data_IF_967028048432
#
_entry.id   IF_967028048432
#
_cell.length_a   1.000
_cell.length_b   1.000
_cell.length_c   1.000
_cell.angle_alpha   90.00
_cell.angle_beta   90.00
_cell.angle_gamma   90.00
#
_symmetry.space_group_name_H-M   'P 1'
#
loop_
_entity.id
_entity.type
_entity.pdbx_description
1 polymer ?
#
# COMPACT_ATOMS: atom_id res chain seq x y z
N UNK A 1 16.43 -7.55 18.18
CA UNK A 1 15.32 -7.36 17.89
C UNK A 1 15.04 -8.22 16.93
N UNK A 2 13.66 -9.02 16.45
CA UNK A 2 13.22 -10.12 15.96
C UNK A 2 11.70 -9.40 15.61
N UNK A 3 11.81 -9.37 14.43
CA UNK A 3 10.25 -8.98 13.65
C UNK A 3 9.49 -10.29 12.95
N UNK A 4 7.98 -9.66 13.60
CA UNK A 4 7.49 -10.86 12.70
C UNK A 4 5.50 -10.13 12.27
N UNK A 5 6.05 -9.73 10.67
CA UNK A 5 4.56 -9.09 10.34
C UNK A 5 3.17 -10.21 10.29
N UNK A 6 2.38 -9.60 10.14
CA UNK A 6 1.30 -10.60 9.86
C UNK A 6 0.26 -10.00 8.59
N UNK A 7 0.24 -10.77 7.67
CA UNK A 7 -1.00 -10.25 7.09
C UNK A 7 -0.77 -11.04 5.32
N UNK A 8 -1.71 -10.43 4.43
CA UNK A 8 -1.93 -10.70 2.95
C UNK A 8 -0.60 -9.74 2.13
N UNK A 9 -0.10 -10.85 1.15
CA UNK A 9 0.88 -10.60 0.60
C UNK A 9 0.20 -8.79 -0.50
N UNK A 10 -0.56 -9.24 -1.26
CA UNK A 10 -1.30 -8.59 -1.89
C UNK A 10 -1.92 -6.78 -0.95
N UNK A 11 -2.10 -6.97 0.13
CA UNK A 11 -2.56 -5.95 0.81
C UNK A 11 -1.40 -4.76 0.81
N UNK A 12 -2.68 -3.68 0.49
CA UNK A 12 -1.56 -2.32 -0.11
C UNK A 12 -0.88 -1.83 1.41
N UNK A 13 -1.37 -2.03 2.76
CA UNK A 13 -0.97 -2.20 4.34
C UNK A 13 0.20 -2.42 4.52
N UNK A 14 -0.10 -3.83 3.89
CA UNK A 14 1.16 -4.47 4.51
C UNK A 14 2.49 -4.41 3.45
N UNK A 15 1.96 -4.09 1.68
CA UNK A 15 2.92 -3.77 0.73
C UNK A 15 3.72 -2.19 1.80
N UNK A 16 2.93 -1.54 2.20
CA UNK A 16 3.56 -0.50 2.75
C UNK A 16 4.49 -0.63 3.73
N UNK A 17 4.42 -1.48 4.69
CA UNK A 17 5.59 -1.94 5.88
C UNK A 17 6.41 -2.60 5.33
N UNK A 18 6.23 -3.42 4.25
CA UNK A 18 7.17 -3.88 3.53
C UNK A 18 8.28 -3.38 2.98
N UNK A 19 7.67 -2.19 2.24
CA UNK A 19 8.59 -1.42 1.48
C UNK A 19 9.56 -0.23 2.90
N UNK A 20 8.97 -0.19 3.67
CA UNK A 20 9.86 0.53 4.90
C UNK A 20 10.81 -0.16 5.56
N UNK A 21 10.42 -1.35 5.56
CA UNK A 21 11.18 -2.49 6.11
C UNK A 21 12.50 -2.63 4.86
N UNK A 22 12.30 -3.06 4.00
CA UNK A 22 13.42 -3.08 2.50
C UNK A 22 14.21 -1.87 2.63
N UNK A 23 13.56 -0.74 2.55
CA UNK A 23 14.43 0.38 2.87
C UNK A 23 15.07 1.07 3.63
N UNK A 24 14.36 0.31 4.71
CA UNK A 24 16.10 0.24 6.32
C UNK A 24 16.35 -1.28 5.86
N UNK A 25 16.71 -1.77 4.94
CA UNK A 25 17.25 -3.08 5.17
C UNK A 25 17.29 -3.63 6.36
N UNK A 26 15.87 -3.76 6.50
CA UNK A 26 14.93 -4.91 7.89
C UNK A 26 14.95 -6.19 8.06
N UNK A 27 15.39 -7.17 8.57
CA UNK A 27 15.08 -8.47 8.38
C UNK A 27 13.53 -8.73 8.93
N UNK A 28 12.59 -9.70 7.99
CA UNK A 28 11.74 -10.03 9.15
C UNK A 28 11.12 -11.27 8.78
N UNK A 29 10.15 -12.15 10.04
CA UNK A 29 9.30 -12.95 9.29
C UNK A 29 8.06 -12.91 9.10
N UNK A 30 7.24 -13.32 8.03
CA UNK A 30 5.95 -12.86 7.69
C UNK A 30 4.76 -14.20 7.87
N UNK A 31 3.66 -14.02 8.10
CA UNK A 31 2.94 -14.92 8.47
C UNK A 31 1.75 -14.60 7.63
N UNK A 32 1.68 -15.30 6.48
CA UNK A 32 0.80 -14.86 5.59
C UNK A 32 -1.06 -15.50 5.98
N UNK A 33 -0.89 -16.46 6.67
CA UNK A 33 -2.13 -16.94 7.51
C UNK A 33 -3.33 -16.30 7.97
N UNK A 34 -2.95 -14.80 7.64
CA UNK A 34 -3.66 -13.57 7.53
C UNK A 34 -4.63 -12.82 7.09
N UNK A 35 -5.61 -13.07 6.74
CA UNK A 35 -6.09 -12.61 5.50
C UNK A 35 -7.30 -11.72 5.75
N UNK A 36 -8.04 -10.80 4.52
CA UNK A 36 -8.88 -10.46 5.39
C UNK A 36 -10.11 -11.35 4.92
N UNK A 37 -9.88 -12.66 4.10
CA UNK A 37 -10.83 -13.62 3.80
C UNK A 37 -10.87 -14.34 5.15
N UNK A 38 -10.09 -14.45 6.41
CA UNK A 38 -10.23 -15.01 7.77
C UNK A 38 -8.66 -14.88 8.77
N UNK A 39 -8.90 -14.74 9.90
CA UNK A 39 -7.59 -15.01 10.77
C UNK A 39 -7.83 -16.09 11.89
N UNK A 40 -6.75 -16.41 11.87
CA UNK A 40 -5.93 -17.33 13.33
C UNK A 40 -7.03 -17.43 14.12
N UNK A 41 -7.13 -18.34 15.07
CA UNK A 41 -7.60 -18.23 16.55
C UNK A 41 -6.56 -17.68 17.57
N UNK A 42 -6.76 -16.71 18.16
CA UNK A 42 -5.95 -16.18 18.93
C UNK A 42 -5.66 -14.85 18.08
N UNK A 43 -5.95 -14.22 17.23
CA UNK A 43 -5.10 -13.29 16.71
C UNK A 43 -5.63 -11.75 17.19
N UNK A 44 -6.69 -11.89 17.90
CA UNK A 44 -7.18 -10.64 18.26
C UNK A 44 -6.34 -9.90 19.31
N UNK A 45 -5.10 -10.88 20.29
CA UNK A 45 -4.38 -10.68 21.13
C UNK A 45 -3.18 -9.70 20.45
N UNK A 46 -3.37 -10.14 18.96
CA UNK A 46 -1.85 -9.09 18.42
C UNK A 46 -2.65 -8.05 17.93
N UNK A 47 -3.92 -8.34 16.95
CA UNK A 47 -4.61 -7.12 16.52
C UNK A 47 -5.60 -6.75 16.98
N UNK A 48 -6.66 -6.16 17.79
CA UNK A 48 -8.41 -6.66 18.21
C UNK A 48 -8.96 -6.34 17.72
N UNK A 49 -9.06 -5.80 16.39
CA UNK A 49 -9.87 -4.98 15.37
C UNK A 49 -9.84 -6.44 14.09
N UNK A 50 -8.88 -7.14 14.39
CA UNK A 50 -8.68 -8.30 13.46
C UNK A 50 -8.53 -7.91 11.94
N UNK A 51 -7.75 -6.95 12.27
CA UNK A 51 -7.00 -6.41 10.26
C UNK A 51 -5.41 -6.74 10.31
N UNK A 52 -5.41 -6.12 9.23
CA UNK A 52 -3.68 -6.11 9.34
C UNK A 52 -3.42 -5.02 8.18
N UNK A 53 -2.06 -4.71 8.61
CA UNK A 53 -0.31 -5.44 9.19
C UNK A 53 -0.99 -5.91 10.48
N UNK A 54 -0.22 -6.48 11.43
CA UNK A 54 0.12 -6.29 12.60
C UNK A 54 1.43 -6.63 12.79
N UNK A 55 2.20 -6.32 13.61
CA UNK A 55 3.95 -6.48 13.74
C UNK A 55 4.36 -6.70 15.09
N UNK A 56 4.17 -8.39 15.14
CA UNK A 56 5.06 -8.61 16.81
C UNK A 56 7.09 -8.13 16.74
N UNK A 57 7.33 -7.64 17.53
CA UNK A 57 8.53 -6.79 17.73
C UNK A 57 9.43 -7.56 19.39
N UNK A 58 10.33 -8.67 19.32
CA UNK A 58 10.65 -8.79 19.85
C UNK A 58 11.91 -8.47 20.25
N UNK A 59 12.35 -7.74 21.41
CA UNK A 59 14.04 -7.03 21.50
C UNK A 59 13.90 -6.82 23.03
N UNK A 60 15.13 -7.57 23.36
CA UNK A 60 15.81 -7.33 25.19
C UNK A 60 14.73 -8.00 26.02
N UNK A 61 14.33 -9.39 25.43
CA UNK A 61 13.40 -9.52 26.29
C UNK A 61 11.79 -9.27 26.38
N UNK A 62 11.33 -7.74 25.98
CA UNK A 62 10.08 -6.96 25.89
C UNK A 62 9.45 -8.02 24.57
N UNK A 63 7.92 -8.00 24.59
CA UNK A 63 7.30 -8.39 23.44
C UNK A 63 6.46 -7.15 23.01
N UNK A 64 5.88 -7.04 22.23
CA UNK A 64 4.73 -5.35 22.13
C UNK A 64 4.58 -6.08 20.41
N UNK A 65 3.09 -6.02 20.55
CA UNK A 65 2.22 -6.62 19.00
C UNK A 65 1.96 -5.08 18.83
N UNK A 66 2.15 -4.86 17.89
CA UNK A 66 1.97 -3.02 17.07
C UNK A 66 0.49 -3.46 15.94
N UNK A 67 -0.76 -2.98 16.19
CA UNK A 67 -1.66 -3.02 14.76
C UNK A 67 -1.36 -1.63 14.21
N UNK A 68 -1.93 -1.62 13.31
CA UNK A 68 -2.16 -0.46 11.89
C UNK A 68 -0.38 -0.03 11.09
N UNK A 69 -0.73 -0.23 9.89
CA UNK A 69 0.81 0.12 8.97
C UNK A 69 1.45 1.85 9.47
N UNK A 70 0.35 2.48 10.11
CA UNK A 70 1.27 3.83 10.17
C UNK A 70 2.00 3.74 11.98
N UNK A 71 1.18 3.28 12.74
CA UNK A 71 2.01 2.69 13.73
C UNK A 71 3.22 1.73 13.49
N UNK A 72 3.75 0.90 13.14
CA UNK A 72 4.25 -0.13 12.58
C UNK A 72 5.62 1.17 11.75
N UNK A 73 4.67 2.12 10.70
CA UNK A 73 6.04 2.78 9.76
C UNK A 73 6.56 3.87 11.43
N UNK A 74 5.71 4.25 12.19
CA UNK A 74 6.13 5.26 13.54
C UNK A 74 7.35 4.40 14.27
N UNK A 75 6.84 3.65 14.19
CA UNK A 75 8.02 2.61 15.41
C UNK A 75 9.02 2.65 14.50
N UNK A 76 9.02 2.28 13.00
CA UNK A 76 10.37 1.49 12.60
C UNK A 76 11.26 3.09 12.07
N UNK A 77 10.30 4.05 11.80
CA UNK A 77 11.36 5.03 11.74
C UNK A 77 11.91 5.46 12.70
N UNK A 78 11.68 5.46 14.20
CA UNK A 78 12.53 5.63 15.78
C UNK A 78 13.45 4.82 15.82
N UNK A 79 13.02 3.30 15.36
CA UNK A 79 14.04 1.75 15.85
C UNK A 79 15.43 2.32 15.00
N UNK A 80 14.95 2.55 13.52
CA UNK A 80 16.16 2.90 12.75
C UNK A 80 16.08 4.12 11.60
N UNK A 81 16.11 5.51 11.91
CA UNK A 81 15.92 6.79 11.25
C UNK A 81 16.62 6.62 10.30
N UNK A 82 17.71 6.06 10.36
CA UNK A 82 18.40 5.99 8.67
C UNK A 82 18.13 4.81 7.65
N UNK A 83 18.08 5.23 6.41
CA UNK A 83 17.50 6.19 5.95
C UNK A 83 16.29 6.99 6.64
N UNK A 84 15.46 7.84 5.73
CA UNK A 84 14.84 8.37 7.09
C UNK A 84 13.35 8.55 6.05
N UNK A 85 12.48 8.42 5.85
CA UNK A 85 11.45 8.22 5.26
C UNK A 85 10.14 8.70 5.74
N UNK A 86 10.61 10.42 6.44
CA UNK A 86 9.99 11.02 7.32
C UNK A 86 10.80 12.20 7.12
N UNK A 87 10.17 13.55 6.26
CA UNK A 87 10.91 14.78 6.12
C UNK A 87 11.30 15.46 7.57
N UNK A 88 12.21 15.63 7.64
CA UNK A 88 12.66 16.80 8.97
C UNK A 88 12.27 18.45 9.41
N UNK A 89 12.10 18.67 8.45
CA UNK A 89 11.65 20.20 8.20
C UNK A 89 9.77 20.15 8.48
N UNK A 90 9.27 20.63 9.71
CA UNK A 90 7.42 20.50 9.97
C UNK A 90 6.92 20.62 9.12
N UNK A 91 6.98 21.49 8.31
CA UNK A 91 6.03 21.32 7.18
C UNK A 91 6.12 20.50 5.86
N UNK A 92 6.80 20.27 6.03
CA UNK A 92 6.99 18.77 4.66
C UNK A 92 6.38 17.89 6.02
N UNK A 93 6.71 17.72 7.05
CA UNK A 93 6.63 16.43 7.59
C UNK A 93 4.88 16.44 7.76
N UNK A 94 4.50 17.77 7.74
CA UNK A 94 3.06 17.73 7.93
C UNK A 94 2.64 17.18 6.87
N UNK A 95 2.54 17.62 5.69
CA UNK A 95 2.31 17.26 4.45
C UNK A 95 2.48 15.99 4.12
N UNK A 96 3.70 15.46 4.80
CA UNK A 96 4.00 13.70 4.15
C UNK A 96 2.85 13.20 5.02
N UNK A 97 2.96 13.08 6.52
CA UNK A 97 1.58 12.62 7.38
C UNK A 97 0.33 12.67 6.47
N UNK A 98 -0.08 14.00 6.07
CA UNK A 98 -1.43 14.02 5.47
C UNK A 98 -1.80 13.30 4.18
N UNK A 99 -0.62 13.59 3.44
CA UNK A 99 -0.72 12.14 1.88
C UNK A 99 -0.50 10.82 2.49
N UNK A 100 0.02 10.34 3.54
CA UNK A 100 0.06 8.81 4.26
C UNK A 100 -1.35 8.88 4.58
N UNK A 101 -1.92 9.58 5.38
CA UNK A 101 -3.51 9.54 5.83
C UNK A 101 -4.34 9.74 4.98
N UNK A 102 -4.42 10.69 3.79
CA UNK A 102 -4.78 10.45 2.61
C UNK A 102 -4.89 9.06 1.90
N UNK A 103 -3.84 8.67 1.92
CA UNK A 103 -3.79 7.19 1.06
C UNK A 103 -4.32 6.21 1.64
N UNK A 104 -4.24 6.01 3.22
CA UNK A 104 -4.88 5.05 4.20
C UNK A 104 -6.38 5.09 3.90
N UNK A 105 -6.61 6.09 4.13
CA UNK A 105 -8.17 6.68 4.44
C UNK A 105 -9.11 6.57 2.80
N UNK A 106 -8.58 7.58 2.38
CA UNK A 106 -9.39 7.93 1.19
C UNK A 106 -9.48 6.98 -0.44
N UNK A 107 -7.63 6.92 -0.48
CA UNK A 107 -7.92 6.18 -1.80
C UNK A 107 -8.02 4.72 -1.08
N UNK A 108 -7.53 4.18 -0.39
CA UNK A 108 -8.05 3.02 0.37
C UNK A 108 -9.72 2.73 -0.02
N UNK A 109 -10.27 3.47 0.46
CA UNK A 109 -11.70 3.08 1.13
C UNK A 109 -12.38 3.25 -0.16
N UNK A 110 -12.23 4.15 -1.14
CA UNK A 110 -12.89 4.94 -1.97
C UNK A 110 -12.37 4.32 -3.91
N UNK A 111 -11.06 3.72 -3.65
CA UNK A 111 -10.14 3.60 -4.94
C UNK A 111 -9.97 2.22 -5.35
N UNK A 112 -9.25 1.50 -3.62
CA UNK A 112 -8.76 0.45 -3.87
C UNK A 112 -9.79 -0.88 -3.49
N UNK A 113 -10.40 -0.28 -2.58
CA UNK A 113 -11.42 -1.60 -1.64
C UNK A 113 -12.46 -0.97 -3.39
N UNK A 114 -13.18 0.24 -3.83
CA UNK A 114 -13.97 0.04 -5.12
C UNK A 114 -13.61 -0.51 -6.35
N UNK A 115 -12.19 -0.69 -6.80
CA UNK A 115 -11.74 -1.67 -7.68
C UNK A 115 -10.98 -3.25 -7.31
N UNK A 116 -9.82 -3.01 -6.80
CA UNK A 116 -9.00 -4.02 -6.30
C UNK A 116 -10.04 -5.08 -5.06
N UNK A 117 -10.51 -4.26 -4.59
CA UNK A 117 -11.26 -5.12 -3.10
C UNK A 117 -12.27 -5.78 -3.55
N UNK A 118 -12.87 -4.77 -4.79
CA UNK A 118 -14.73 -5.42 -4.96
C UNK A 118 -14.25 -6.69 -6.13
N UNK A 119 -13.18 -6.70 -6.82
CA UNK A 119 -13.16 -7.31 -7.98
C UNK A 119 -12.33 -8.55 -7.71
N UNK A 120 -11.03 -8.26 -6.70
CA UNK A 120 -10.80 -9.61 -6.50
C UNK A 120 -11.25 -10.57 -5.64
N UNK A 121 -12.17 -10.26 -4.47
CA UNK A 121 -12.68 -10.61 -3.61
C UNK A 121 -13.83 -11.25 -4.11
N UNK A 122 -14.80 -10.58 -4.93
CA UNK A 122 -16.14 -11.45 -6.26
C UNK A 122 -15.17 -12.86 -6.57
N UNK A 123 -14.47 -11.77 -7.44
CA UNK A 123 -13.76 -13.62 -8.06
C UNK A 123 -13.32 -14.52 -7.35
N UNK A 124 -12.48 -14.27 -5.61
CA UNK A 124 -12.39 -15.15 -4.77
C UNK A 124 -13.33 -16.32 -4.58
N UNK A 125 -14.74 -15.39 -4.11
CA UNK A 125 -15.96 -16.07 -4.06
C UNK A 125 -16.39 -16.63 -5.95
N UNK A 126 -16.21 -16.60 -6.35
CA UNK A 126 -17.37 -16.79 -7.89
C UNK A 126 -18.16 -16.28 -8.02
N UNK A 127 -18.11 -14.80 -7.29
CA UNK A 127 -19.20 -13.31 -7.49
C UNK A 127 -18.85 -13.03 -8.90
N UNK A 128 -19.61 -12.36 -9.46
CA UNK A 128 -19.30 -11.15 -10.16
C UNK A 128 -19.07 -9.61 -9.52
N UNK A 129 -18.51 -8.97 -9.87
CA UNK A 129 -17.96 -7.99 -9.53
C UNK A 129 -19.18 -6.40 -9.45
N UNK A 130 -19.13 -5.41 -8.78
CA UNK A 130 -19.95 -4.53 -8.65
C UNK A 130 -19.19 -3.43 -9.32
N UNK A 131 -20.37 -3.44 -10.66
CA UNK A 131 -19.66 -2.21 -11.74
C UNK A 131 -20.07 -0.57 -11.56
N UNK A 132 -20.92 -0.72 -10.88
CA UNK A 132 -20.88 0.71 -10.46
C UNK A 132 -20.42 1.38 -8.99
N UNK A 133 -20.22 0.21 -8.59
CA UNK A 133 -18.66 0.77 -7.44
C UNK A 133 -17.53 0.69 -7.90
N UNK A 134 -17.11 -0.09 -9.15
CA UNK A 134 -15.96 0.05 -9.90
C UNK A 134 -16.06 1.56 -10.95
N UNK A 135 -17.25 1.67 -11.42
CA UNK A 135 -17.63 3.22 -12.19
C UNK A 135 -17.15 4.38 -11.12
N UNK A 136 -17.37 4.34 -9.78
CA UNK A 136 -17.49 5.04 -8.72
C UNK A 136 -16.22 5.33 -7.94
N UNK A 137 -14.95 4.40 -8.33
CA UNK A 137 -14.10 4.33 -7.97
C UNK A 137 -13.08 4.97 -8.76
N UNK A 138 -13.52 4.47 -10.23
CA UNK A 138 -12.83 5.21 -11.56
C UNK A 138 -12.87 6.48 -11.20
N UNK A 139 -13.95 7.15 -11.49
CA UNK A 139 -14.05 8.91 -11.09
C UNK A 139 -13.61 9.26 -9.82
N UNK A 140 -12.88 9.03 -8.51
CA UNK A 140 -12.63 9.34 -7.24
C UNK A 140 -11.50 9.05 -7.77
N UNK A 141 -10.58 8.12 -8.47
CA UNK A 141 -9.29 8.10 -8.68
C UNK A 141 -8.66 8.92 -10.04
N UNK A 142 -9.60 10.14 -10.93
CA UNK A 142 -9.34 11.02 -11.34
C UNK A 142 -9.44 12.07 -10.61
N UNK A 143 -10.55 12.32 -9.44
CA UNK A 143 -10.24 13.23 -8.24
C UNK A 143 -8.79 13.28 -7.51
N UNK A 144 -8.36 12.04 -7.27
CA UNK A 144 -7.41 11.71 -6.40
C UNK A 144 -6.29 12.58 -7.46
N UNK A 145 -5.61 11.88 -8.56
CA UNK A 145 -5.16 12.56 -9.83
C UNK A 145 -4.80 13.67 -9.88
N UNK A 146 -5.73 14.73 -10.04
CA UNK A 146 -6.15 16.22 -9.87
C UNK A 146 -5.58 16.30 -8.76
N UNK A 147 -5.81 15.82 -7.43
CA UNK A 147 -5.14 16.60 -6.43
C UNK A 147 -4.09 16.63 -6.46
N UNK A 148 -3.19 14.97 -6.34
CA UNK A 148 -1.86 14.79 -6.22
C UNK A 148 -0.86 15.36 -6.90
N UNK A 149 -1.36 15.26 -8.90
CA UNK A 149 -0.39 16.34 -9.67
C UNK A 149 -0.42 17.50 -9.41
N UNK A 150 -0.89 18.35 -9.16
CA UNK A 150 -0.26 20.06 -8.81
C UNK A 150 0.65 19.90 -7.39
N UNK A 151 0.59 19.12 -6.72
CA UNK A 151 1.50 18.81 -5.15
C UNK A 151 2.82 18.31 -5.89
N UNK A 152 2.67 17.04 -6.62
CA UNK A 152 4.06 16.33 -6.98
C UNK A 152 4.60 17.40 -7.58
N UNK A 153 3.80 18.28 -8.86
CA UNK A 153 4.26 19.23 -9.60
C UNK A 153 5.50 18.73 -10.78
N UNK A 154 6.73 19.32 -10.77
CA UNK A 154 8.29 18.99 -11.71
C UNK A 154 9.02 18.27 -10.88
N UNK A 155 8.39 17.94 -9.30
CA UNK A 155 9.26 16.81 -8.66
C UNK A 155 9.61 15.56 -8.94
N UNK A 156 10.54 14.52 -8.40
CA UNK A 156 10.54 13.34 -8.37
C UNK A 156 9.47 12.92 -7.35
N UNK A 157 9.48 13.38 -5.71
CA UNK A 157 8.97 12.92 -5.04
C UNK A 157 7.81 14.12 -4.38
N UNK A 158 6.83 13.18 -4.01
CA UNK A 158 5.43 14.51 -3.33
C UNK A 158 5.88 15.56 -2.05
N UNK A 159 7.19 14.81 -1.65
CA UNK A 159 7.71 16.25 -0.55
C UNK A 159 9.02 16.05 -0.59
N UNK A 160 9.64 17.25 -0.16
CA UNK A 160 10.78 17.15 -0.14
C UNK A 160 11.40 16.81 -1.61
N UNK A 161 12.22 16.22 -1.51
CA UNK A 161 13.71 15.60 -2.31
C UNK A 161 14.13 14.76 -2.14
N UNK A 162 13.51 13.40 -1.15
CA UNK A 162 13.72 12.13 -1.70
C UNK A 162 12.60 11.19 -1.49
N UNK A 163 12.15 9.89 -1.56
CA UNK A 163 10.97 9.00 -1.07
C UNK A 163 10.88 9.01 0.13
N UNK A 164 9.55 9.45 0.22
CA UNK A 164 8.85 9.56 1.46
C UNK A 164 7.88 8.54 2.30
N UNK A 165 7.31 8.74 3.18
CA UNK A 165 5.71 8.08 3.33
C UNK A 165 4.77 8.33 2.60
N UNK A 166 5.23 9.88 2.22
CA UNK A 166 4.13 10.54 1.18
C UNK A 166 4.05 9.33 -0.29
N UNK A 167 4.98 9.54 -0.52
CA UNK A 167 5.11 8.69 -1.88
C UNK A 167 4.78 6.93 -1.76
N UNK A 168 5.14 6.33 -0.47
CA UNK A 168 4.40 4.76 0.21
C UNK A 168 3.07 5.13 0.24
N UNK A 169 2.95 5.49 1.10
CA UNK A 169 1.29 5.89 1.27
C UNK A 169 0.61 5.78 -0.20
N UNK A 170 0.85 7.02 -1.01
CA UNK A 170 -0.01 6.63 -2.38
C UNK A 170 0.13 5.68 -3.24
N UNK A 171 1.47 5.24 -2.92
CA UNK A 171 1.67 4.42 -4.25
C UNK A 171 1.22 2.91 -4.58
N UNK A 172 1.73 2.59 -3.06
CA UNK A 172 0.94 1.31 -2.80
C UNK A 172 -0.25 1.08 -3.39
N UNK A 173 -1.37 2.01 -2.98
CA UNK A 173 -2.74 1.54 -3.68
C UNK A 173 -2.83 1.55 -5.48
N UNK A 174 -2.08 2.19 -5.53
CA UNK A 174 -1.98 2.54 -7.36
C UNK A 174 -1.85 1.21 -7.71
N UNK A 175 -0.62 0.35 -6.67
CA UNK A 175 -0.25 -1.29 -7.44
C UNK A 175 -1.37 -2.15 -7.42
N UNK A 176 -2.29 -1.90 -6.32
CA UNK A 176 -3.47 -2.82 -6.19
C UNK A 176 -4.55 -2.70 -7.58
N UNK A 177 -4.64 -1.37 -7.35
CA UNK A 177 -5.89 -0.93 -8.95
C UNK A 177 -5.28 -1.73 -10.02
N UNK A 178 -3.92 -1.98 -10.11
CA UNK A 178 -2.92 -2.68 -11.55
C UNK A 178 -3.17 -3.99 -11.00
N UNK A 179 -3.41 -4.18 -10.42
CA UNK A 179 -3.54 -6.04 -10.08
C UNK A 179 -5.00 -6.53 -10.51
N UNK A 180 -6.11 -5.39 -10.73
CA UNK A 180 -7.20 -5.38 -11.26
C UNK A 180 -7.34 -4.83 -12.22
N UNK A 181 -6.51 -5.04 -13.16
CA UNK A 181 -6.72 -4.43 -14.74
C UNK A 181 -6.49 -2.90 -14.77
N UNK A 182 -6.66 -1.86 -13.99
CA UNK A 182 -6.29 -0.70 -13.81
C UNK A 182 -4.85 0.06 -14.31
N UNK A 183 -4.37 0.48 -15.34
CA UNK A 183 -2.81 0.87 -15.28
C UNK A 183 -2.68 2.50 -15.74
N UNK A 184 -2.18 2.62 -14.40
CA UNK A 184 -1.80 4.33 -15.04
C UNK A 184 -1.14 4.69 -15.47
N UNK A 185 -1.44 5.12 -17.22
CA UNK A 185 -0.69 5.29 -18.71
C UNK A 185 -0.15 7.07 -17.62
N UNK A 186 0.92 7.58 -18.53
CA UNK A 186 1.63 8.93 -19.27
C UNK A 186 0.13 9.76 -19.44
N UNK A 187 -0.62 9.11 -20.08
CA UNK A 187 -1.90 9.69 -20.61
C UNK A 187 -2.58 10.62 -19.50
N UNK A 188 -2.67 9.49 -18.22
CA UNK A 188 -3.89 9.88 -17.37
C UNK A 188 -2.94 11.06 -15.93
N UNK A 189 -1.64 10.65 -16.00
CA UNK A 189 -1.19 11.54 -15.57
C UNK A 189 0.80 11.80 -15.68
N UNK A 190 1.57 12.40 -16.38
CA UNK A 190 2.68 12.47 -16.85
C UNK A 190 3.45 12.09 -15.36
N UNK A 191 2.97 12.89 -14.69
CA UNK A 191 3.76 13.45 -13.55
C UNK A 191 4.06 11.78 -12.35
N UNK A 192 2.35 11.83 -11.98
CA UNK A 192 2.26 10.88 -11.14
C UNK A 192 3.08 9.38 -11.26
N UNK A 193 2.57 9.04 -13.16
CA UNK A 193 3.33 8.29 -13.72
C UNK A 193 4.97 7.47 -13.64
N UNK A 194 5.39 8.67 -13.54
CA UNK A 194 6.83 8.99 -13.16
C UNK A 194 6.91 8.61 -12.06
N UNK A 195 6.55 9.27 -10.89
CA UNK A 195 6.41 8.91 -9.30
C UNK A 195 6.20 7.39 -9.33
N UNK A 196 5.07 6.41 -9.89
CA UNK A 196 4.89 4.93 -9.34
C UNK A 196 5.88 4.58 -10.26
N UNK A 197 6.78 4.75 -11.58
CA UNK A 197 7.66 3.83 -12.30
C UNK A 197 8.91 4.09 -11.22
N UNK A 198 9.20 5.45 -10.70
CA UNK A 198 10.53 5.34 -10.22
C UNK A 198 10.34 4.36 -8.78
N UNK A 199 9.53 4.09 -8.45
CA UNK A 199 9.33 3.28 -7.12
C UNK A 199 9.51 1.60 -7.32
N UNK A 200 8.49 1.44 -8.68
CA UNK A 200 8.44 0.10 -9.55
C UNK A 200 9.82 -0.09 -9.58
N UNK A 201 10.74 0.86 -9.92
CA UNK A 201 12.20 0.14 -10.65
C UNK A 201 13.21 0.56 -9.20
N UNK A 202 12.61 0.65 -8.20
CA UNK A 202 14.05 1.10 -7.36
C UNK A 202 14.33 -0.24 -6.20
N UNK A 203 15.47 -0.42 -6.58
CA UNK A 203 16.66 -1.71 -6.34
C UNK A 203 16.02 -2.27 -5.56
N UNK A 204 15.73 -2.24 -4.00
CA UNK A 204 14.97 -2.32 -3.22
C UNK A 204 13.39 -2.49 -2.98
N UNK A 205 12.42 -2.43 -3.89
CA UNK A 205 11.48 -2.78 -3.96
C UNK A 205 10.78 -3.35 -4.85
N UNK A 206 11.33 -3.35 -5.97
CA UNK A 206 10.88 -3.60 -7.22
C UNK A 206 11.10 -5.56 -6.79
N UNK A 207 12.07 -6.02 -6.05
CA UNK A 207 12.16 -7.64 -5.95
C UNK A 207 10.52 -7.68 -5.17
N UNK A 208 9.85 -7.16 -4.18
CA UNK A 208 8.45 -6.86 -3.45
C UNK A 208 7.38 -7.28 -4.49
N UNK A 209 7.56 -6.53 -5.34
CA UNK A 209 6.77 -6.05 -6.64
C UNK A 209 6.42 -7.08 -7.63
N UNK A 210 7.77 -7.49 -7.83
CA UNK A 210 7.72 -8.78 -8.58
C UNK A 210 6.71 -10.48 -7.75
N UNK A 211 7.67 -10.51 -6.58
CA UNK A 211 6.52 -11.33 -5.89
C UNK A 211 4.95 -11.32 -6.22
N UNK A 212 4.77 -10.05 -5.96
CA UNK A 212 3.32 -9.68 -6.04
C UNK A 212 2.61 -10.37 -7.01
N UNK A 213 3.40 -10.10 -8.38
CA UNK A 213 3.08 -10.56 -9.73
C UNK A 213 3.23 -12.11 -9.72
N UNK A 214 3.61 -12.34 -9.40
CA UNK A 214 4.21 -13.99 -9.21
C UNK A 214 2.89 -14.68 -8.36
N UNK A 215 2.13 -13.94 -7.26
CA UNK A 215 1.38 -14.51 -6.48
C UNK A 215 -0.26 -14.17 -7.52
N UNK A 216 -0.63 -13.18 -8.11
CA UNK A 216 -1.27 -12.82 -8.72
C UNK A 216 -1.59 -13.50 -9.94
N UNK A 217 -0.18 -14.16 -10.70
CA UNK A 217 -0.44 -15.37 -11.61
C UNK A 217 -0.40 -16.78 -11.04
N UNK A 218 -0.15 -17.20 -9.86
CA UNK A 218 -0.44 -18.31 -9.16
C UNK A 218 -1.74 -18.52 -9.02
N UNK A 219 -2.55 -17.49 -8.69
CA UNK A 219 -3.45 -17.39 -8.05
C UNK A 219 -4.49 -17.86 -8.89
N UNK A 220 -4.15 -18.34 -10.17
CA UNK A 220 -5.06 -17.86 -11.73
C UNK A 220 -6.37 -16.73 -11.32
N UNK A 221 -5.63 -15.78 -11.15
CA UNK A 221 -6.78 -14.47 -10.97
C UNK A 221 -7.13 -13.88 -12.79
N UNK A 222 -8.57 -14.20 -12.96
CA UNK A 222 -8.71 -13.67 -14.31
C UNK A 222 -9.20 -12.14 -14.17
N UNK A 223 -8.57 -11.47 -14.24
CA UNK A 223 -8.43 -9.80 -13.81
C UNK A 223 -9.83 -9.65 -15.40
N UNK A 224 -10.73 -9.00 -14.97
CA UNK A 224 -11.80 -8.73 -16.31
C UNK A 224 -11.20 -7.62 -17.43
N UNK A 225 -11.57 -7.26 -17.78
CA UNK A 225 -12.10 -5.94 -19.03
C UNK A 225 -12.22 -4.77 -18.31
N UNK A 226 -11.71 -3.46 -17.39
CA UNK A 226 -12.63 -2.98 -16.65
C UNK A 226 -12.93 -1.59 -17.74
N UNK A 227 -12.27 -1.62 -18.71
CA UNK A 227 -11.89 -0.15 -20.19
C UNK A 227 -13.45 0.34 -20.04
N UNK A 228 -14.62 -0.27 -20.38
CA UNK A 228 -15.90 0.17 -20.46
C UNK A 228 -16.36 1.11 -19.03
N UNK A 229 -15.31 0.92 -18.20
CA UNK A 229 -16.04 1.33 -16.79
C UNK A 229 -15.18 2.78 -16.82
N UNK A 230 -14.26 3.24 -17.33
CA UNK A 230 -13.38 3.80 -16.92
C UNK A 230 -13.88 5.45 -17.62
N UNK A 231 -15.06 5.42 -18.36
CA UNK A 231 -15.65 6.48 -18.65
C UNK A 231 -16.88 6.68 -18.93
#
# INVERSE_FOLDING_TARGET
MKLKLYGAMLSPFVRKVRMILALKNIDYEIDTNVSPLGVPEGYEKIHPLKKIPALVIEDDGRELALADSSAIAAFIEKHQPSPSLYPADPMDYGQALWLEEYGDTFIAQNCTFGVFGNVFFSWARGETHDAEKVKTAFKLMEEVIAYIEPILGGRDWLVGDALSIADIGVVTHLFNVEHAGYRLTQADSPTLYGLKKRIEEHAQLAPLLAEERVIIQKLKFDCPDLTTLRH
#
